data_IF_371382928691
#
_entry.id   IF_371382928691
#
_cell.length_a   1.000
_cell.length_b   1.000
_cell.length_c   1.000
_cell.angle_alpha   90.00
_cell.angle_beta   90.00
_cell.angle_gamma   90.00
#
_symmetry.space_group_name_H-M   'P 1'
#
loop_
_entity.id
_entity.type
_entity.pdbx_description
1 polymer ?
#
# COMPACT_ATOMS: atom_id res chain seq x y z
N UNK A 1 -51.54 22.13 26.39
CA UNK A 1 -50.09 21.75 26.78
C UNK A 1 -49.90 20.60 26.01
N UNK A 2 -49.65 20.09 25.00
CA UNK A 2 -49.11 19.33 23.83
C UNK A 2 -48.09 19.00 23.25
N UNK A 3 -47.70 20.42 22.43
CA UNK A 3 -46.62 20.65 21.85
C UNK A 3 -45.30 21.13 22.44
N UNK A 4 -45.16 20.90 23.75
CA UNK A 4 -43.56 21.28 24.41
C UNK A 4 -42.98 19.41 24.65
N UNK A 5 -43.88 19.20 24.66
CA UNK A 5 -43.65 17.32 24.94
C UNK A 5 -43.00 16.69 23.88
N UNK A 6 -43.48 17.23 22.51
CA UNK A 6 -43.30 16.24 21.25
C UNK A 6 -42.20 16.74 20.98
N UNK A 7 -41.49 17.89 21.09
CA UNK A 7 -40.32 18.44 20.89
C UNK A 7 -39.11 18.12 21.42
N UNK A 8 -39.30 17.84 22.92
CA UNK A 8 -38.10 17.46 23.98
C UNK A 8 -37.75 16.02 23.43
N UNK A 9 -39.21 14.73 23.07
CA UNK A 9 -38.56 13.66 22.32
C UNK A 9 -37.96 13.31 21.37
N UNK A 10 -38.25 14.36 20.17
CA UNK A 10 -37.30 14.38 18.92
C UNK A 10 -36.18 14.88 19.33
N UNK A 11 -35.89 16.00 20.05
CA UNK A 11 -34.70 16.27 20.53
C UNK A 11 -33.54 15.53 20.84
N UNK A 12 -33.84 14.42 22.24
CA UNK A 12 -33.79 13.49 23.02
C UNK A 12 -33.22 12.47 21.57
N UNK A 13 -34.09 11.60 21.27
CA UNK A 13 -33.44 10.83 19.83
C UNK A 13 -32.77 10.99 18.86
N UNK A 14 -32.04 12.41 18.73
CA UNK A 14 -31.38 13.13 18.18
C UNK A 14 -30.21 13.31 18.31
N UNK A 15 -30.19 13.56 19.96
CA UNK A 15 -28.89 13.55 20.61
C UNK A 15 -28.66 12.10 20.87
N UNK A 16 -29.38 11.15 21.05
CA UNK A 16 -28.66 9.48 21.46
C UNK A 16 -28.07 9.05 20.19
N UNK A 17 -29.12 9.69 18.70
CA UNK A 17 -28.60 9.44 17.27
C UNK A 17 -26.80 9.64 17.77
N UNK A 18 -26.55 10.86 18.01
CA UNK A 18 -25.43 11.55 17.51
C UNK A 18 -24.37 11.36 18.30
N UNK A 19 -24.98 10.63 19.90
CA UNK A 19 -23.98 9.73 20.61
C UNK A 19 -23.46 8.44 20.42
N UNK A 20 -24.30 7.94 19.73
CA UNK A 20 -24.16 6.02 18.71
C UNK A 20 -23.21 6.75 17.84
N UNK A 21 -23.62 7.46 17.05
CA UNK A 21 -22.13 8.10 15.70
C UNK A 21 -20.73 8.77 16.79
N UNK A 22 -20.66 8.98 17.48
CA UNK A 22 -19.76 9.38 18.79
C UNK A 22 -18.83 8.33 18.73
N UNK A 23 -19.77 7.20 19.43
CA UNK A 23 -18.87 5.94 20.29
C UNK A 23 -18.41 5.19 18.99
N UNK A 24 -18.98 4.81 18.18
CA UNK A 24 -18.58 4.25 16.26
C UNK A 24 -17.36 4.90 15.96
N UNK A 25 -17.43 6.40 15.89
CA UNK A 25 -16.30 6.89 15.15
C UNK A 25 -15.06 6.80 16.38
N UNK A 26 -15.46 6.80 17.52
CA UNK A 26 -14.22 6.36 18.56
C UNK A 26 -14.31 4.67 18.28
N UNK A 27 -14.79 4.16 18.59
CA UNK A 27 -14.08 2.65 18.16
C UNK A 27 -13.32 2.31 16.63
N UNK A 28 -13.87 2.56 15.86
CA UNK A 28 -13.47 2.60 14.60
C UNK A 28 -11.74 3.32 14.56
N UNK A 29 -11.41 4.31 15.26
CA UNK A 29 -10.55 5.44 15.62
C UNK A 29 -9.46 4.30 16.18
N UNK A 30 -10.16 3.66 17.06
CA UNK A 30 -9.21 2.74 18.20
C UNK A 30 -8.70 1.54 17.04
N UNK A 31 -9.66 1.05 16.17
CA UNK A 31 -9.25 -0.27 15.55
C UNK A 31 -8.20 0.31 14.84
N UNK A 32 -8.49 1.36 14.30
CA UNK A 32 -7.38 2.12 13.15
C UNK A 32 -6.53 2.19 13.67
N UNK A 33 -6.21 2.62 14.92
CA UNK A 33 -4.95 2.94 16.12
C UNK A 33 -4.03 1.71 16.30
N UNK A 34 -4.96 0.87 16.29
CA UNK A 34 -4.55 -0.33 17.17
C UNK A 34 -3.74 -1.46 15.55
N UNK A 35 -4.20 -1.63 14.46
CA UNK A 35 -3.86 -1.78 13.13
C UNK A 35 -2.37 -1.21 12.93
N UNK A 36 -2.73 0.15 12.64
CA UNK A 36 -1.08 0.92 12.47
C UNK A 36 -0.33 0.64 13.72
N UNK A 37 -0.54 0.54 14.55
CA UNK A 37 0.48 0.16 15.75
C UNK A 37 1.25 -1.39 15.72
N UNK A 38 -0.14 -2.27 14.57
CA UNK A 38 0.58 -4.03 14.66
C UNK A 38 1.21 -3.79 13.28
N UNK A 39 0.75 -3.11 12.55
CA UNK A 39 1.47 -2.45 11.46
C UNK A 39 3.03 -2.23 11.27
N UNK A 40 3.28 -1.41 12.39
CA UNK A 40 4.26 -0.48 12.45
C UNK A 40 5.21 -1.67 12.74
N UNK A 41 5.08 -2.60 13.79
CA UNK A 41 5.64 -3.68 14.67
C UNK A 41 6.19 -4.57 13.31
N UNK A 42 5.22 -5.18 13.04
CA UNK A 42 5.16 -6.22 11.54
C UNK A 42 6.45 -5.85 10.42
N UNK A 43 6.58 -3.88 9.98
CA UNK A 43 7.73 -3.35 9.00
C UNK A 43 8.74 -3.46 9.57
N UNK A 44 9.06 -3.89 10.95
CA UNK A 44 10.19 -4.07 12.00
C UNK A 44 10.79 -2.68 12.29
N UNK A 45 9.79 -1.29 12.40
CA UNK A 45 9.95 -0.21 12.91
C UNK A 45 10.26 -0.03 14.42
N UNK A 46 11.63 0.36 14.38
CA UNK A 46 11.69 0.75 16.00
C UNK A 46 11.34 1.67 16.31
N UNK A 47 10.06 1.19 17.49
CA UNK A 47 9.32 2.30 18.46
C UNK A 47 9.72 3.79 18.79
N UNK A 48 11.15 3.79 19.00
CA UNK A 48 12.43 5.00 19.34
C UNK A 48 12.52 5.79 18.19
N UNK A 49 12.54 5.29 17.08
CA UNK A 49 12.38 6.34 15.54
C UNK A 49 10.73 6.95 15.54
N UNK A 50 10.53 8.21 14.82
CA UNK A 50 9.99 9.11 14.96
C UNK A 50 9.71 8.51 13.41
N UNK A 51 8.22 8.09 13.27
CA UNK A 51 7.26 7.79 12.05
C UNK A 51 7.61 9.26 11.20
N UNK A 52 8.57 9.23 10.30
CA UNK A 52 8.74 10.29 9.45
C UNK A 52 7.79 9.81 7.96
N UNK A 53 6.70 10.32 8.13
CA UNK A 53 5.65 9.73 6.74
C UNK A 53 6.43 10.57 5.50
N UNK A 54 7.54 11.28 5.57
CA UNK A 54 8.00 12.03 4.71
C UNK A 54 8.93 10.97 4.17
N UNK A 55 9.72 10.01 4.82
CA UNK A 55 11.11 9.06 5.19
C UNK A 55 10.34 8.14 4.16
N UNK A 56 8.81 7.56 5.06
CA UNK A 56 8.29 6.46 4.18
C UNK A 56 8.19 7.31 2.42
N UNK A 57 7.33 7.70 2.39
CA UNK A 57 6.69 8.19 1.30
C UNK A 57 8.25 8.43 0.06
N UNK A 58 9.23 8.93 0.87
CA UNK A 58 10.40 8.78 0.07
C UNK A 58 11.16 7.45 -0.33
N UNK A 59 10.97 6.33 0.90
CA UNK A 59 11.67 5.02 0.59
C UNK A 59 10.51 3.97 -0.49
N UNK A 60 8.99 4.73 -0.42
CA UNK A 60 8.14 3.81 -1.40
C UNK A 60 8.33 4.32 -2.62
N UNK A 61 8.65 5.85 -3.04
CA UNK A 61 9.08 6.47 -4.25
C UNK A 61 10.20 6.17 -4.85
N UNK A 62 11.29 5.16 -4.12
CA UNK A 62 12.65 4.90 -4.40
C UNK A 62 12.38 3.71 -4.58
N UNK A 63 11.49 2.95 -4.12
CA UNK A 63 11.09 1.19 -4.42
C UNK A 63 10.52 1.49 -5.33
N UNK A 64 9.28 2.20 -6.06
CA UNK A 64 8.89 2.32 -7.20
C UNK A 64 9.72 2.72 -8.40
N UNK A 65 10.50 3.16 -8.31
CA UNK A 65 11.25 3.88 -9.26
C UNK A 65 12.50 2.59 -9.97
N UNK A 66 13.29 1.70 -8.60
CA UNK A 66 13.73 0.85 -8.91
C UNK A 66 12.66 -0.24 -9.81
N UNK A 67 11.97 -0.86 -8.86
CA UNK A 67 11.15 -1.15 -9.99
C UNK A 67 10.86 -0.65 -11.32
N UNK A 68 10.52 0.31 -11.43
CA UNK A 68 9.65 0.48 -12.79
C UNK A 68 11.52 0.69 -13.62
N UNK A 69 12.45 0.93 -13.26
CA UNK A 69 13.87 1.13 -13.58
C UNK A 69 14.38 -0.80 -14.16
N UNK A 70 14.33 -1.49 -13.19
CA UNK A 70 14.37 -2.93 -13.20
C UNK A 70 13.23 -3.62 -14.45
N UNK A 71 11.61 -3.26 -14.76
CA UNK A 71 10.86 -3.94 -15.64
C UNK A 71 11.80 -3.05 -17.20
N UNK A 72 11.62 -2.00 -17.42
CA UNK A 72 12.44 -1.04 -18.34
C UNK A 72 13.70 -1.80 -18.85
N UNK A 73 15.01 -2.03 -17.99
CA UNK A 73 15.67 -2.97 -18.01
C UNK A 73 15.74 -4.31 -18.84
N UNK A 74 14.65 -5.13 -18.47
CA UNK A 74 14.67 -5.82 -17.86
C UNK A 74 14.00 -6.46 -19.69
N UNK A 75 13.14 -5.48 -20.29
CA UNK A 75 12.42 -5.57 -21.62
C UNK A 75 13.42 -4.86 -22.34
N UNK A 76 14.15 -4.05 -22.32
CA UNK A 76 15.73 -3.81 -23.68
C UNK A 76 16.18 -5.04 -23.28
N UNK A 77 16.51 -5.35 -22.29
CA UNK A 77 17.38 -6.82 -22.00
C UNK A 77 16.77 -8.24 -23.28
N UNK A 78 15.93 -8.24 -23.13
CA UNK A 78 14.67 -9.04 -23.62
C UNK A 78 14.71 -8.87 -25.05
N UNK A 79 14.54 -7.69 -25.30
CA UNK A 79 14.41 -7.40 -26.77
C UNK A 79 16.05 -7.86 -27.62
N UNK A 80 16.68 -6.96 -27.01
CA UNK A 80 18.51 -7.40 -27.09
C UNK A 80 18.32 -8.96 -27.47
N UNK A 81 17.99 -9.67 -26.68
CA UNK A 81 18.75 -11.54 -26.80
C UNK A 81 17.37 -11.80 -27.73
N UNK A 82 16.20 -11.36 -27.85
CA UNK A 82 15.48 -11.57 -29.23
C UNK A 82 16.24 -11.61 -30.86
N UNK A 83 17.18 -10.20 -30.48
CA UNK A 83 17.75 -9.61 -31.94
C UNK A 83 18.94 -10.85 -32.06
N UNK A 84 19.30 -11.15 -30.98
CA UNK A 84 20.31 -12.19 -31.43
C UNK A 84 20.33 -13.30 -31.18
N UNK A 85 19.04 -13.97 -30.76
CA UNK A 85 18.32 -15.54 -30.75
C UNK A 85 17.63 -15.10 -32.80
N UNK A 86 17.43 -14.42 -33.08
CA UNK A 86 17.31 -14.37 -34.91
C UNK A 86 18.00 -14.17 -35.38
N UNK A 87 19.34 -13.26 -35.11
CA UNK A 87 20.59 -13.08 -35.80
C UNK A 87 21.86 -14.41 -35.88
N UNK A 88 21.38 -15.05 -34.96
CA UNK A 88 21.80 -17.14 -34.61
C UNK A 88 21.18 -17.84 -35.06
N UNK A 89 19.84 -17.54 -35.24
CA UNK A 89 18.75 -18.67 -35.98
C UNK A 89 18.30 -19.85 -34.64
N UNK A 90 18.44 -19.07 -33.58
CA UNK A 90 18.72 -20.09 -32.32
C UNK A 90 17.18 -19.89 -31.46
N UNK A 91 17.39 -19.96 -30.20
CA UNK A 91 16.08 -19.94 -29.33
C UNK A 91 16.34 -18.91 -28.49
N UNK A 92 15.70 -18.13 -28.24
CA UNK A 92 15.78 -17.34 -26.67
C UNK A 92 16.21 -18.00 -26.04
N UNK A 93 15.97 -19.18 -25.32
CA UNK A 93 16.85 -19.73 -24.12
C UNK A 93 17.85 -20.01 -24.28
N UNK A 94 18.36 -20.82 -25.29
CA UNK A 94 19.87 -20.73 -26.02
C UNK A 94 20.87 -19.72 -25.41
N UNK A 95 20.20 -18.55 -26.04
CA UNK A 95 21.08 -17.20 -26.06
C UNK A 95 20.79 -16.90 -24.48
N UNK A 96 20.01 -16.65 -23.83
CA UNK A 96 19.61 -16.97 -22.49
C UNK A 96 21.02 -17.73 -21.81
N UNK A 97 21.05 -19.27 -22.34
CA UNK A 97 22.02 -19.99 -21.36
C UNK A 97 23.45 -19.76 -21.65
N UNK A 98 23.78 -19.16 -22.65
CA UNK A 98 24.76 -18.82 -23.39
C UNK A 98 25.48 -17.82 -22.14
N UNK A 99 24.42 -16.54 -22.41
CA UNK A 99 24.75 -15.71 -21.75
C UNK A 99 24.71 -15.85 -19.94
N UNK A 100 24.86 -16.98 -19.44
CA UNK A 100 24.63 -17.52 -17.81
C UNK A 100 23.49 -16.78 -17.12
N UNK A 101 22.24 -16.36 -17.96
CA UNK A 101 20.86 -15.66 -17.41
C UNK A 101 20.07 -16.78 -16.88
N UNK A 102 19.66 -17.15 -15.83
CA UNK A 102 19.14 -18.23 -15.14
C UNK A 102 17.82 -17.98 -15.11
N UNK A 103 16.92 -18.48 -15.35
CA UNK A 103 15.18 -18.11 -15.12
C UNK A 103 15.03 -18.62 -13.60
N UNK A 104 15.41 -17.72 -12.46
CA UNK A 104 14.84 -17.50 -11.26
C UNK A 104 13.45 -16.58 -11.83
#
# INVERSE_FOLDING_TARGET
MSAIFNKDHVNQKKQDKESDNIIKLKTTLKEIQTEHANLKVSLGHDPDKNFDITSYEKETRKHIRQLKTYNELKDISMNLIQMIADQKQTTIRKVMDEMGIDDD
#
